data_IF_853441392752
#
_entry.id   IF_853441392752
#
_cell.length_a   1.000
_cell.length_b   1.000
_cell.length_c   1.000
_cell.angle_alpha   90.00
_cell.angle_beta   90.00
_cell.angle_gamma   90.00
#
_symmetry.space_group_name_H-M   'P 1'
#
loop_
_entity.id
_entity.type
_entity.pdbx_description
1 polymer ?
#
# COMPACT_ATOMS: atom_id res chain seq x y z
N UNK A 1 32.20 30.17 -17.82
CA UNK A 1 32.59 30.07 -16.51
C UNK A 1 31.33 30.22 -15.29
N UNK A 2 30.83 31.31 -15.21
CA UNK A 2 29.94 31.09 -14.68
C UNK A 2 28.21 31.50 -14.87
N UNK A 3 27.96 32.17 -16.90
CA UNK A 3 27.17 31.87 -17.05
C UNK A 3 27.07 30.13 -17.80
N UNK A 4 28.12 29.07 -18.09
CA UNK A 4 27.58 27.73 -18.32
C UNK A 4 27.71 27.31 -17.19
N UNK A 5 27.94 27.39 -15.66
CA UNK A 5 27.77 26.65 -14.91
C UNK A 5 25.97 27.17 -14.35
N UNK A 6 25.52 27.96 -14.53
CA UNK A 6 24.25 28.55 -14.53
C UNK A 6 23.67 27.74 -15.34
N UNK A 7 24.03 27.52 -16.78
CA UNK A 7 23.41 26.94 -17.51
C UNK A 7 23.32 25.23 -17.57
N UNK A 8 24.62 24.57 -16.59
CA UNK A 8 24.49 23.27 -16.48
C UNK A 8 23.47 23.24 -15.31
N UNK A 9 23.89 23.84 -14.18
CA UNK A 9 22.75 24.03 -13.02
C UNK A 9 20.95 23.96 -13.62
N UNK A 10 20.83 24.71 -14.53
CA UNK A 10 19.38 24.63 -14.86
C UNK A 10 19.01 23.47 -15.72
N UNK A 11 19.86 23.03 -16.52
CA UNK A 11 19.46 21.63 -17.30
C UNK A 11 18.99 20.24 -16.36
N UNK A 12 20.41 20.22 -15.49
CA UNK A 12 20.60 19.39 -14.35
C UNK A 12 18.86 18.86 -13.58
N UNK A 13 18.40 20.68 -13.05
CA UNK A 13 17.19 20.56 -12.33
C UNK A 13 16.28 20.54 -13.19
N UNK A 14 16.12 20.82 -14.45
CA UNK A 14 15.48 20.25 -15.73
C UNK A 14 14.84 18.71 -15.71
N UNK A 15 16.15 18.16 -15.55
CA UNK A 15 16.05 16.76 -16.20
C UNK A 15 15.58 16.04 -14.99
N UNK A 16 16.00 16.45 -14.08
CA UNK A 16 15.65 15.86 -12.54
C UNK A 16 13.98 16.41 -12.23
N UNK A 17 13.57 17.56 -12.45
CA UNK A 17 12.01 17.78 -12.69
C UNK A 17 11.31 16.68 -13.08
N UNK A 18 11.85 16.45 -14.66
CA UNK A 18 11.69 15.42 -15.84
C UNK A 18 11.44 14.59 -15.00
N UNK A 19 12.36 13.72 -14.35
CA UNK A 19 12.78 12.69 -14.52
C UNK A 19 11.43 12.43 -13.32
N UNK A 20 11.50 12.99 -11.89
CA UNK A 20 11.01 13.43 -10.94
C UNK A 20 9.11 12.63 -11.62
N UNK A 21 9.18 13.62 -12.60
CA UNK A 21 7.17 13.83 -13.08
C UNK A 21 7.16 12.50 -13.95
N UNK A 22 8.22 11.87 -14.60
CA UNK A 22 8.02 10.53 -15.05
C UNK A 22 8.14 9.31 -14.50
N UNK A 23 8.91 9.03 -12.88
CA UNK A 23 8.52 8.63 -11.87
C UNK A 23 6.77 8.55 -11.31
N UNK A 24 6.72 10.20 -10.94
CA UNK A 24 5.40 9.99 -10.23
C UNK A 24 4.17 9.18 -11.28
N UNK A 25 4.21 9.83 -12.41
CA UNK A 25 3.18 8.81 -13.52
C UNK A 25 3.38 7.86 -14.09
N UNK A 26 4.40 7.06 -13.12
CA UNK A 26 4.81 5.68 -14.07
C UNK A 26 3.84 4.70 -13.25
N UNK A 27 3.24 3.61 -13.61
CA UNK A 27 2.63 2.30 -13.61
C UNK A 27 3.71 1.81 -12.23
N UNK A 28 2.81 1.24 -11.50
CA UNK A 28 3.92 0.21 -10.39
C UNK A 28 3.80 -0.76 -10.64
N UNK A 29 4.64 -2.05 -10.31
CA UNK A 29 4.39 -3.28 -9.77
C UNK A 29 3.82 -3.73 -8.82
N UNK A 30 3.56 -5.42 -8.50
CA UNK A 30 2.84 -5.41 -7.69
C UNK A 30 3.68 -5.71 -6.18
N UNK A 31 4.82 -5.25 -5.98
CA UNK A 31 5.40 -4.92 -4.79
C UNK A 31 5.24 -4.02 -4.62
N UNK A 32 5.68 -2.77 -5.62
CA UNK A 32 5.22 -1.52 -5.38
C UNK A 32 4.07 -1.10 -5.07
N UNK A 33 3.03 -1.46 -5.79
CA UNK A 33 1.52 -1.25 -5.54
C UNK A 33 1.29 -1.39 -4.02
N UNK A 34 1.43 -2.26 -3.47
CA UNK A 34 1.09 -3.20 -2.42
C UNK A 34 1.73 -2.55 -1.22
N UNK A 35 3.00 -1.72 -1.19
CA UNK A 35 3.74 -1.46 -0.31
C UNK A 35 2.52 0.07 -0.17
N UNK A 36 2.92 0.49 -1.76
CA UNK A 36 1.97 1.68 -1.37
C UNK A 36 0.94 1.86 -1.00
N UNK A 37 -0.07 0.96 -0.96
CA UNK A 37 -1.17 0.76 -0.23
C UNK A 37 -1.65 0.64 0.84
N UNK A 38 -0.45 -0.41 1.79
CA UNK A 38 -0.17 -0.09 2.92
C UNK A 38 0.37 0.90 3.45
N UNK A 39 1.68 1.79 3.05
CA UNK A 39 1.83 3.30 3.35
C UNK A 39 0.47 4.20 3.25
N UNK A 40 0.01 4.46 2.36
CA UNK A 40 -0.93 5.60 2.16
C UNK A 40 -2.22 5.26 2.66
N UNK A 41 -2.83 3.67 2.42
CA UNK A 41 -4.17 3.66 2.62
C UNK A 41 -3.94 3.12 4.32
N UNK A 42 -3.23 2.29 4.55
CA UNK A 42 -4.14 1.00 5.12
C UNK A 42 -3.24 1.79 6.61
N UNK A 43 -2.19 2.56 6.48
CA UNK A 43 -1.71 2.84 7.69
C UNK A 43 -2.26 4.04 8.30
N UNK A 44 -3.38 4.81 7.11
CA UNK A 44 -4.20 5.85 7.14
C UNK A 44 -5.71 5.56 7.95
N UNK A 45 -5.68 4.93 7.79
CA UNK A 45 -7.03 3.86 8.22
C UNK A 45 -6.79 4.19 10.11
N UNK A 46 -7.71 5.21 10.42
CA UNK A 46 -7.65 5.32 11.92
C UNK A 46 -8.99 4.44 12.53
N UNK A 47 -9.06 3.58 13.74
CA UNK A 47 -10.51 3.61 14.24
C UNK A 47 -10.77 4.68 14.97
N UNK A 48 -12.17 4.56 14.58
CA UNK A 48 -13.22 5.60 15.17
C UNK A 48 -12.61 5.50 16.53
N UNK A 49 -13.18 6.92 17.06
CA UNK A 49 -13.60 7.18 18.30
C UNK A 49 -13.64 6.57 19.08
N UNK A 50 -12.96 5.66 20.52
CA UNK A 50 -13.50 4.64 21.40
C UNK A 50 -14.98 5.46 22.07
N UNK A 51 -15.09 6.20 22.28
CA UNK A 51 -16.37 7.31 22.59
C UNK A 51 -17.68 6.74 21.47
N UNK A 52 -17.60 6.05 19.68
CA UNK A 52 -18.21 5.62 19.07
C UNK A 52 -18.13 3.90 19.46
N UNK A 53 -17.50 3.43 20.21
CA UNK A 53 -17.47 1.96 20.49
C UNK A 53 -18.90 1.72 21.24
N UNK A 54 -19.62 0.21 21.00
CA UNK A 54 -20.40 0.45 21.94
C UNK A 54 -19.98 -0.12 23.33
N UNK A 55 -20.46 0.55 24.31
CA UNK A 55 -20.43 -0.14 25.85
C UNK A 55 -21.34 -0.75 26.39
N UNK A 56 -20.98 -1.64 27.03
CA UNK A 56 -21.99 -2.99 27.61
C UNK A 56 -21.41 -4.26 27.28
N UNK A 57 -22.00 -5.07 28.05
CA UNK A 57 -22.59 -6.19 28.00
C UNK A 57 -23.68 -7.18 26.93
N UNK A 58 -23.16 -7.29 25.76
CA UNK A 58 -23.93 -7.89 25.11
C UNK A 58 -24.80 -9.12 25.55
N UNK A 59 -25.52 -9.29 26.06
CA UNK A 59 -26.34 -9.78 26.26
C UNK A 59 -26.16 -11.07 25.42
N UNK A 60 -25.46 -12.32 25.45
CA UNK A 60 -25.23 -13.63 24.50
C UNK A 60 -25.96 -14.59 24.53
N UNK A 61 -26.91 -14.67 25.08
CA UNK A 61 -27.56 -16.08 25.10
C UNK A 61 -27.61 -16.89 24.55
N UNK A 62 -26.56 -18.04 24.59
CA UNK A 62 -26.93 -19.05 23.75
C UNK A 62 -25.30 -19.52 22.78
N UNK A 63 -24.60 -18.24 23.08
CA UNK A 63 -23.13 -18.40 22.13
C UNK A 63 -21.67 -18.60 22.48
N UNK A 64 -20.88 -19.49 21.78
CA UNK A 64 -19.82 -20.35 22.21
C UNK A 64 -18.98 -18.94 22.73
N UNK A 65 -18.38 -18.83 23.72
CA UNK A 65 -17.49 -17.84 23.54
C UNK A 65 -15.78 -18.28 23.53
N UNK A 66 -14.80 -18.54 22.49
CA UNK A 66 -13.55 -19.27 22.56
C UNK A 66 -12.93 -18.32 23.80
N UNK A 67 -12.43 -19.93 24.48
CA UNK A 67 -11.39 -19.35 25.90
C UNK A 67 -10.10 -18.99 25.28
N UNK A 68 -9.55 -19.82 23.77
CA UNK A 68 -8.22 -19.55 23.09
C UNK A 68 -8.42 -19.04 22.02
N UNK A 69 -7.82 -18.10 21.19
CA UNK A 69 -7.77 -17.95 19.92
C UNK A 69 -6.95 -18.83 19.61
N UNK A 70 -6.72 -18.91 18.33
CA UNK A 70 -5.65 -20.15 17.84
C UNK A 70 -5.41 -19.69 16.22
N UNK A 71 -4.03 -19.43 15.70
CA UNK A 71 -3.96 -18.85 14.26
C UNK A 71 -4.57 -19.82 13.89
N UNK A 72 -4.84 -19.10 12.37
CA UNK A 72 -6.01 -19.63 11.13
C UNK A 72 -4.83 -20.88 10.25
N UNK A 73 -3.77 -21.26 10.75
CA UNK A 73 -2.52 -20.96 9.54
C UNK A 73 -2.44 -21.97 8.48
N UNK A 74 -3.88 -22.73 8.48
CA UNK A 74 -4.17 -23.60 6.83
C UNK A 74 -4.61 -22.48 5.95
N UNK A 75 -5.51 -21.56 6.18
CA UNK A 75 -6.16 -20.46 5.78
C UNK A 75 -5.27 -19.53 5.35
N UNK A 76 -4.04 -19.50 6.26
CA UNK A 76 -2.93 -18.67 5.76
C UNK A 76 -1.83 -18.76 4.81
N UNK A 77 -1.73 -20.30 4.75
CA UNK A 77 -0.62 -21.03 4.13
C UNK A 77 -1.70 -20.88 2.62
N UNK A 78 -2.71 -21.57 2.58
CA UNK A 78 -3.41 -21.54 1.28
C UNK A 78 -3.80 -20.03 0.48
N UNK A 79 -3.97 -19.55 0.96
CA UNK A 79 -4.13 -18.19 0.79
C UNK A 79 -2.69 -17.41 0.22
N UNK A 80 -1.63 -17.91 0.92
CA UNK A 80 -0.36 -17.57 0.38
C UNK A 80 0.12 -18.43 -0.96
N UNK A 81 -0.31 -19.25 -0.98
CA UNK A 81 0.32 -20.43 -1.70
C UNK A 81 -0.41 -20.19 -2.66
N UNK A 82 -1.76 -20.23 -2.82
CA UNK A 82 -2.56 -20.57 -3.79
C UNK A 82 -3.25 -19.46 -4.62
N UNK A 83 -2.72 -18.20 -4.04
CA UNK A 83 -3.44 -17.11 -4.22
C UNK A 83 -2.59 -15.93 -4.58
N UNK A 84 -1.52 -15.39 -3.39
CA UNK A 84 -0.69 -14.66 -3.53
C UNK A 84 0.34 -15.07 -4.49
N UNK A 85 1.08 -16.05 -4.30
CA UNK A 85 2.18 -16.81 -5.27
C UNK A 85 2.03 -16.70 -6.77
N UNK A 86 0.63 -16.98 -6.97
CA UNK A 86 -0.10 -17.03 -8.21
C UNK A 86 0.29 -15.86 -9.02
N UNK A 87 -0.91 -14.45 -8.29
CA UNK A 87 -0.68 -13.48 -8.85
C UNK A 87 1.13 -12.99 -8.89
N UNK A 88 1.82 -13.00 -8.00
CA UNK A 88 2.71 -12.81 -8.12
C UNK A 88 3.72 -13.19 -9.04
N UNK A 89 3.46 -14.95 -9.21
CA UNK A 89 3.99 -15.10 -10.71
C UNK A 89 3.39 -14.24 -12.12
N UNK A 90 2.47 -14.57 -12.09
CA UNK A 90 1.85 -13.35 -13.11
C UNK A 90 2.03 -12.14 -13.37
N UNK A 91 2.08 -11.35 -12.48
CA UNK A 91 2.65 -9.86 -12.71
C UNK A 91 3.85 -9.79 -12.81
N UNK A 92 4.84 -10.81 -12.44
CA UNK A 92 6.01 -10.48 -12.53
C UNK A 92 6.42 -9.37 -11.92
N UNK A 93 7.70 -8.88 -13.00
CA UNK A 93 8.04 -7.42 -12.42
C UNK A 93 6.99 -6.27 -13.45
N UNK A 94 6.29 -6.96 -14.16
CA UNK A 94 5.49 -5.59 -14.64
C UNK A 94 4.46 -4.72 -14.30
N UNK A 95 4.86 -3.08 -14.64
CA UNK A 95 4.29 -2.26 -14.13
C UNK A 95 2.79 -2.07 -14.76
N UNK A 96 1.59 -3.36 -13.58
CA UNK A 96 0.79 -2.92 -14.20
C UNK A 96 -0.04 -2.56 -13.44
N UNK A 97 -0.19 -1.72 -11.92
CA UNK A 97 -0.92 -1.07 -11.20
C UNK A 97 -0.39 0.24 -11.33
N UNK A 98 -1.69 0.61 -10.93
CA UNK A 98 -1.38 2.38 -10.55
C UNK A 98 -0.48 2.81 -10.36
N UNK A 99 -0.22 4.37 -10.26
CA UNK A 99 0.94 5.12 -10.15
C UNK A 99 1.01 5.37 -8.26
N UNK A 100 2.00 5.48 -7.70
CA UNK A 100 2.36 6.31 -6.39
C UNK A 100 1.10 7.37 -6.35
N UNK A 101 0.74 8.43 -6.63
CA UNK A 101 0.17 9.22 -6.57
C UNK A 101 -1.46 9.28 -6.07
N UNK A 102 -1.88 7.85 -7.11
CA UNK A 102 -2.75 7.11 -7.28
C UNK A 102 -3.34 7.09 -6.27
N UNK A 103 -2.71 6.37 -5.17
CA UNK A 103 -2.21 5.81 -3.77
C UNK A 103 -2.44 6.49 -2.74
N UNK A 104 -1.66 7.71 -2.73
CA UNK A 104 -1.81 8.97 -1.93
C UNK A 104 -2.72 9.88 -1.79
N UNK A 105 -3.20 9.79 -2.92
CA UNK A 105 -4.43 10.69 -3.31
C UNK A 105 -5.78 10.19 -2.15
N UNK A 106 -5.91 8.87 -2.50
CA UNK A 106 -7.20 8.08 -2.11
C UNK A 106 -6.80 8.03 -0.44
N UNK A 107 -5.93 7.98 0.32
CA UNK A 107 -5.56 8.15 1.77
C UNK A 107 -5.36 9.05 2.23
#
# INVERSE_FOLDING_TARGET
KAREEQAKAREEQAKAREEAERRKNQRTTLEEYLYNCHFHLYKKLALADKSKSSTGFTKVEGKYYPKWLRPWTSFTNTQRQDHFEAIRRVCGKRRLFHQESTTRDLG
#
